data_IF_761554234503
#
_entry.id   IF_761554234503
#
_cell.length_a   1.000
_cell.length_b   1.000
_cell.length_c   1.000
_cell.angle_alpha   90.00
_cell.angle_beta   90.00
_cell.angle_gamma   90.00
#
_symmetry.space_group_name_H-M   'P 1'
#
loop_
_entity.id
_entity.type
_entity.pdbx_description
1 polymer ?
#
# COMPACT_ATOMS: atom_id res chain seq x y z
N UNK A 1 14.57 -12.92 -8.25
CA UNK A 1 14.44 -11.04 -7.75
C UNK A 1 16.19 -11.18 -6.78
N UNK A 2 16.70 -10.27 -6.80
CA UNK A 2 18.15 -10.13 -6.00
C UNK A 2 17.70 -9.01 -5.29
N UNK A 3 17.38 -7.53 -5.74
CA UNK A 3 16.87 -6.96 -4.59
C UNK A 3 15.56 -7.22 -3.69
N UNK A 4 16.27 -6.20 -2.60
CA UNK A 4 15.33 -6.54 -1.05
C UNK A 4 13.92 -5.58 -1.49
N UNK A 5 13.90 -3.86 -1.35
CA UNK A 5 12.71 -3.36 -1.91
C UNK A 5 12.91 -2.09 -2.53
N UNK A 6 12.19 -1.69 -3.01
CA UNK A 6 11.87 -0.43 -3.75
C UNK A 6 10.78 0.32 -3.72
N UNK A 7 10.90 2.09 -3.66
CA UNK A 7 9.42 2.98 -3.29
C UNK A 7 9.84 3.67 -4.28
N UNK A 8 8.58 4.06 -4.80
CA UNK A 8 8.49 5.39 -5.77
C UNK A 8 7.53 6.35 -5.21
N UNK A 9 8.46 7.41 -4.85
CA UNK A 9 7.83 8.39 -4.12
C UNK A 9 8.43 9.98 -4.23
N UNK A 10 7.33 10.46 -4.95
CA UNK A 10 7.90 12.03 -5.07
C UNK A 10 7.10 13.33 -3.97
N UNK A 11 6.41 12.73 -2.94
CA UNK A 11 5.70 13.88 -1.78
C UNK A 11 6.69 13.68 -0.55
N UNK A 12 7.64 14.20 -0.44
CA UNK A 12 8.45 13.88 0.63
C UNK A 12 8.15 15.08 2.03
N UNK A 13 8.38 14.29 3.57
CA UNK A 13 7.43 14.93 4.36
C UNK A 13 6.24 15.02 4.68
N UNK A 14 6.00 13.84 4.23
CA UNK A 14 4.72 13.21 4.44
C UNK A 14 3.88 13.17 6.28
N UNK A 15 2.50 13.37 6.30
CA UNK A 15 2.04 13.56 7.62
C UNK A 15 2.22 11.81 8.26
N UNK A 16 1.99 11.09 7.51
CA UNK A 16 2.44 9.41 7.99
C UNK A 16 3.64 9.16 8.16
N UNK A 17 5.23 10.53 8.07
CA UNK A 17 6.55 10.07 8.40
C UNK A 17 7.05 8.84 7.60
N UNK A 18 6.30 8.53 6.68
CA UNK A 18 7.19 7.17 5.71
C UNK A 18 7.86 7.56 5.80
N UNK A 19 8.97 8.84 4.69
CA UNK A 19 10.20 9.17 5.03
C UNK A 19 11.04 8.32 6.42
N UNK A 20 10.43 8.65 7.10
CA UNK A 20 11.47 8.43 8.68
C UNK A 20 11.22 7.09 9.04
N UNK A 21 10.35 6.01 8.65
CA UNK A 21 10.20 4.66 8.38
C UNK A 21 11.33 4.40 7.26
N UNK A 22 11.22 4.60 6.01
CA UNK A 22 11.79 4.16 5.05
C UNK A 22 13.27 4.09 5.43
N UNK A 23 13.77 5.39 6.20
CA UNK A 23 15.48 5.78 6.00
C UNK A 23 15.52 5.18 7.54
N UNK A 24 14.85 4.58 8.46
CA UNK A 24 14.79 3.54 9.69
C UNK A 24 15.48 1.87 9.03
N UNK A 25 14.21 1.47 7.95
CA UNK A 25 14.38 0.67 7.53
C UNK A 25 15.61 0.21 6.81
N UNK A 26 16.07 1.28 5.84
CA UNK A 26 17.17 1.30 5.31
C UNK A 26 18.53 1.05 5.72
N UNK A 27 18.69 1.42 7.02
CA UNK A 27 19.90 0.72 8.15
C UNK A 27 20.38 -0.37 8.44
N UNK A 28 18.91 -1.61 8.25
CA UNK A 28 18.58 -3.31 8.12
C UNK A 28 19.52 -3.78 6.64
N UNK A 29 18.29 -3.02 6.08
CA UNK A 29 18.51 -4.32 4.31
C UNK A 29 18.09 -2.87 3.46
N UNK A 30 18.59 -3.43 1.99
CA UNK A 30 18.83 -2.13 1.27
C UNK A 30 17.20 -2.00 0.67
N UNK A 31 16.67 -0.55 0.63
CA UNK A 31 15.56 0.21 0.10
C UNK A 31 16.13 1.05 -0.87
N UNK A 32 15.77 0.78 -2.67
CA UNK A 32 16.16 1.71 -3.34
C UNK A 32 14.96 2.71 -3.43
N UNK A 33 14.90 4.36 -3.24
CA UNK A 33 14.10 5.12 -3.15
C UNK A 33 14.18 5.88 -4.67
N UNK A 34 12.69 5.96 -5.50
CA UNK A 34 12.58 6.56 -6.73
C UNK A 34 12.14 7.69 -6.69
N UNK A 35 12.32 8.40 -7.34
CA UNK A 35 11.53 9.99 -7.54
C UNK A 35 12.13 10.58 -6.83
N UNK A 36 11.40 11.85 -6.65
CA UNK A 36 12.37 13.37 -5.44
C UNK A 36 12.60 13.32 -4.02
N UNK A 37 12.29 11.87 -3.56
CA UNK A 37 12.76 11.61 -2.21
C UNK A 37 13.70 11.04 -2.16
N UNK A 38 14.25 10.14 -2.95
CA UNK A 38 15.53 9.71 -2.93
C UNK A 38 16.52 9.68 -3.99
N UNK A 39 17.55 9.06 -4.57
CA UNK A 39 18.57 9.02 -5.25
C UNK A 39 18.50 8.14 -6.73
N UNK A 40 17.35 7.74 -7.21
CA UNK A 40 17.41 6.65 -8.13
C UNK A 40 15.94 7.57 -9.12
N UNK A 41 16.26 7.47 -10.04
CA UNK A 41 15.24 8.30 -11.16
C UNK A 41 14.53 6.90 -11.85
N UNK A 42 13.16 7.07 -11.80
CA UNK A 42 12.32 6.35 -12.74
C UNK A 42 11.22 7.29 -13.34
N UNK A 43 10.77 7.42 -14.68
CA UNK A 43 9.91 8.56 -15.15
C UNK A 43 8.56 7.50 -15.07
N UNK A 44 7.54 8.86 -14.40
CA UNK A 44 6.08 8.03 -14.14
C UNK A 44 5.80 7.76 -15.68
N UNK A 45 5.10 5.96 -15.42
CA UNK A 45 4.40 5.03 -16.38
C UNK A 45 5.11 4.51 -17.57
N UNK A 46 6.70 4.55 -16.91
CA UNK A 46 7.95 3.68 -17.82
C UNK A 46 7.49 2.12 -17.59
N UNK A 47 7.17 1.70 -18.57
CA UNK A 47 7.16 0.14 -18.52
C UNK A 47 8.76 -0.20 -17.77
N UNK A 48 9.31 -0.09 -18.38
CA UNK A 48 11.14 -0.25 -18.05
C UNK A 48 10.96 -0.38 -16.50
N UNK A 49 10.47 0.45 -15.21
CA UNK A 49 10.46 0.32 -14.60
C UNK A 49 9.50 -0.68 -13.58
N UNK A 50 8.38 -0.31 -13.87
CA UNK A 50 7.22 -1.57 -14.27
C UNK A 50 7.85 -2.96 -13.99
N UNK A 51 8.54 -3.49 -15.33
CA UNK A 51 9.08 -4.66 -15.25
C UNK A 51 10.44 -4.92 -14.57
N UNK A 52 11.65 -3.85 -14.13
CA UNK A 52 12.01 -3.79 -12.78
C UNK A 52 11.60 -4.20 -11.92
N UNK A 53 10.73 -3.21 -11.28
CA UNK A 53 10.00 -3.65 -10.05
C UNK A 53 9.46 -5.87 -10.08
N UNK A 54 9.10 -6.13 -10.60
CA UNK A 54 8.62 -7.13 -10.69
C UNK A 54 9.61 -8.42 -11.07
N UNK A 55 11.07 -7.79 -11.82
CA UNK A 55 12.12 -9.13 -12.10
C UNK A 55 12.97 -8.95 -10.81
N UNK A 56 13.57 -7.50 -10.25
CA UNK A 56 14.61 -7.56 -9.66
C UNK A 56 14.28 -7.32 -8.32
N UNK A 57 13.14 -6.88 -7.93
CA UNK A 57 12.59 -6.72 -6.39
C UNK A 57 11.97 -7.43 -5.63
N UNK A 58 11.98 -7.86 -4.24
CA UNK A 58 11.57 -8.49 -3.61
C UNK A 58 10.10 -7.88 -2.94
N UNK A 59 10.29 -7.03 -2.58
CA UNK A 59 9.40 -6.35 -2.29
C UNK A 59 8.97 -4.63 -2.67
N UNK A 60 7.69 -3.88 -2.61
CA UNK A 60 7.20 -2.35 -3.10
C UNK A 60 6.40 -2.10 -1.99
N UNK A 61 7.16 -0.74 -1.51
CA UNK A 61 6.74 -0.41 -0.48
C UNK A 61 5.47 0.42 -0.78
N UNK A 62 4.50 0.28 -0.98
CA UNK A 62 3.02 1.25 -1.13
C UNK A 62 2.94 2.08 -0.16
N UNK A 63 3.46 2.41 0.43
CA UNK A 63 3.33 3.54 1.64
C UNK A 63 2.84 4.93 1.36
N UNK A 64 1.77 5.35 2.47
CA UNK A 64 0.74 6.13 1.76
C UNK A 64 0.71 7.73 2.30
N UNK A 65 0.93 8.48 2.31
CA UNK A 65 0.67 9.62 2.61
C UNK A 65 0.52 10.35 4.27
N UNK A 66 -0.61 9.65 4.47
CA UNK A 66 -1.34 9.91 5.74
C UNK A 66 -1.85 8.77 6.14
N UNK A 67 -1.82 8.33 7.20
CA UNK A 67 -2.74 7.53 8.40
C UNK A 67 -4.29 7.18 8.26
N UNK A 68 -5.09 7.59 7.19
CA UNK A 68 -6.34 7.77 7.32
C UNK A 68 -7.18 6.48 6.99
N UNK A 69 -8.59 6.47 7.48
CA UNK A 69 -9.33 5.75 7.10
C UNK A 69 -9.52 5.29 5.71
N UNK A 70 -9.93 4.67 4.97
CA UNK A 70 -10.51 4.12 3.86
C UNK A 70 -9.24 4.93 2.31
N UNK A 71 -8.49 5.64 3.14
CA UNK A 71 -7.02 6.13 2.00
C UNK A 71 -5.96 5.03 1.80
N UNK A 72 -6.48 4.74 0.35
CA UNK A 72 -5.99 3.63 -0.49
C UNK A 72 -5.95 3.96 -1.85
N UNK A 73 -4.12 4.08 -2.02
CA UNK A 73 -3.84 4.87 -3.62
C UNK A 73 -3.34 4.22 -4.57
N UNK A 74 -3.13 3.98 -5.80
CA UNK A 74 -3.09 3.71 -7.12
C UNK A 74 -1.77 2.79 -6.60
N UNK A 75 -0.97 3.38 -5.56
CA UNK A 75 0.81 2.57 -5.30
C UNK A 75 0.34 1.02 -4.89
N UNK A 76 -1.02 1.01 -3.80
CA UNK A 76 -1.09 -0.53 -4.07
C UNK A 76 -1.29 -1.45 -4.83
N UNK A 77 -2.23 -1.01 -6.07
CA UNK A 77 -2.92 -1.41 -6.71
C UNK A 77 -1.79 -1.71 -7.75
N UNK A 78 -0.96 -0.81 -8.04
CA UNK A 78 0.19 -1.21 -9.17
C UNK A 78 0.65 -1.90 -8.65
N UNK A 79 1.60 -2.53 -7.29
CA UNK A 79 1.83 -3.35 -6.74
C UNK A 79 1.31 -4.56 -6.68
N UNK A 80 0.17 -4.67 -6.48
CA UNK A 80 -0.90 -5.62 -6.64
C UNK A 80 -1.03 -5.99 -8.26
N UNK A 81 -0.95 -5.55 -9.23
CA UNK A 81 -1.00 -5.61 -10.78
C UNK A 81 0.25 -6.43 -10.86
N UNK A 82 1.57 -6.46 -10.29
CA UNK A 82 2.92 -6.81 -10.49
C UNK A 82 2.84 -8.08 -9.73
N UNK A 83 4.05 -8.66 -9.98
CA UNK A 83 4.56 -9.81 -9.20
C UNK A 83 5.41 -9.54 -8.26
N UNK A 84 4.68 -8.88 -7.45
CA UNK A 84 5.91 -8.36 -6.23
C UNK A 84 4.78 -8.13 -5.08
N UNK A 85 5.40 -8.09 -3.46
CA UNK A 85 4.67 -8.47 -2.45
C UNK A 85 4.61 -6.85 -1.92
N UNK A 86 3.56 -5.89 -1.95
CA UNK A 86 3.43 -4.72 -1.72
C UNK A 86 3.94 -4.93 -0.02
N UNK A 87 4.49 -4.03 0.37
CA UNK A 87 4.52 -3.89 1.95
C UNK A 87 3.72 -2.39 1.90
N UNK A 88 2.73 -2.57 2.83
CA UNK A 88 1.71 -1.09 2.98
C UNK A 88 1.92 -0.35 4.12
N UNK A 89 1.61 0.82 4.06
CA UNK A 89 1.21 1.66 5.86
C UNK A 89 0.76 2.58 5.09
N UNK A 90 -0.12 2.31 6.00
CA UNK A 90 -1.61 3.13 5.88
C UNK A 90 -2.30 2.91 7.20
N UNK A 91 -3.50 3.94 7.13
CA UNK A 91 -4.21 3.87 8.48
C UNK A 91 -5.82 3.09 8.15
N UNK A 92 -5.62 2.58 7.50
CA UNK A 92 -7.06 1.45 6.41
C UNK A 92 -6.68 0.23 7.33
N UNK A 93 -8.25 -0.57 7.34
CA UNK A 93 -8.32 -2.17 7.69
C UNK A 93 -8.07 -2.46 5.91
N UNK A 94 -6.99 -2.74 5.64
CA UNK A 94 -6.60 -3.48 4.79
C UNK A 94 -7.60 -5.20 3.99
N UNK A 95 -8.00 -5.40 5.09
CA UNK A 95 -8.95 -6.80 4.80
C UNK A 95 -9.98 -6.70 4.12
N UNK A 96 -10.81 -5.21 3.72
CA UNK A 96 -11.78 -4.73 3.29
C UNK A 96 -11.04 -4.36 1.57
N UNK A 97 -9.89 -4.48 1.22
CA UNK A 97 -9.45 -3.79 0.08
C UNK A 97 -9.07 -4.89 -0.67
N UNK A 98 -8.03 -5.77 -0.04
CA UNK A 98 -7.36 -7.24 -0.85
C UNK A 98 -7.21 -8.58 -0.21
N UNK A 99 -7.04 -9.43 -1.13
CA UNK A 99 -7.28 -10.99 -0.63
C UNK A 99 -6.42 -10.71 0.91
N UNK A 100 -6.84 -11.69 1.98
CA UNK A 100 -6.26 -11.85 2.79
C UNK A 100 -4.78 -12.53 2.53
N UNK A 101 -3.75 -12.29 3.25
CA UNK A 101 -2.36 -12.51 2.63
C UNK A 101 -1.65 -12.18 1.55
N UNK A 102 -2.24 -11.13 1.13
CA UNK A 102 -1.55 -10.73 -0.17
C UNK A 102 -0.66 -9.23 0.16
N UNK A 103 -0.66 -8.65 1.20
CA UNK A 103 0.08 -7.77 1.37
C UNK A 103 0.75 -8.17 2.63
N UNK A 104 1.94 -7.20 3.07
CA UNK A 104 2.43 -7.40 4.55
C UNK A 104 2.17 -5.64 4.73
N UNK A 105 1.67 -5.63 6.05
CA UNK A 105 0.71 -3.98 6.60
C UNK A 105 1.70 -4.30 7.96
N UNK A 106 2.65 -2.89 7.49
CA UNK A 106 3.74 -2.49 9.02
C UNK A 106 2.92 -1.90 10.04
N UNK A 107 1.54 -2.09 9.85
CA UNK A 107 1.07 -1.39 11.12
C UNK A 107 1.01 -3.01 12.23
N UNK A 108 1.03 -4.10 11.15
CA UNK A 108 1.11 -5.48 12.14
C UNK A 108 2.35 -5.59 13.54
N UNK A 109 3.12 -4.81 13.29
CA UNK A 109 4.92 -5.01 13.27
C UNK A 109 4.90 -4.30 14.82
N UNK A 110 5.65 -4.47 15.96
CA UNK A 110 6.27 -3.64 17.05
C UNK A 110 7.02 -2.58 16.71
N UNK A 111 8.17 -3.25 15.81
CA UNK A 111 9.19 -2.60 15.71
C UNK A 111 9.82 -2.68 14.04
N UNK A 112 10.70 -1.00 13.80
CA UNK A 112 11.00 -1.82 12.42
C UNK A 112 12.52 -3.17 12.54
N UNK A 113 12.65 -3.39 13.14
CA UNK A 113 13.63 -4.56 13.39
C UNK A 113 12.58 -6.19 13.09
N UNK A 114 11.73 -5.78 13.90
CA UNK A 114 10.38 -6.94 13.78
C UNK A 114 10.12 -7.09 12.11
N UNK A 115 9.42 -5.91 11.68
CA UNK A 115 9.02 -6.00 10.28
C UNK A 115 10.33 -6.34 9.11
N UNK A 116 11.78 -5.87 9.77
CA UNK A 116 13.12 -6.34 8.61
C UNK A 116 12.97 -7.47 8.78
N UNK A 117 13.28 -8.12 9.45
CA UNK A 117 13.90 -9.95 10.35
C UNK A 117 12.28 -10.71 9.30
N UNK A 118 11.35 -10.41 9.36
CA UNK A 118 10.20 -11.00 8.32
C UNK A 118 9.95 -10.85 7.16
N UNK A 119 10.93 -9.43 6.50
CA UNK A 119 11.16 -8.88 5.40
C UNK A 119 12.33 -10.11 4.77
N UNK A 120 13.11 -10.32 5.47
CA UNK A 120 14.57 -11.36 5.69
C UNK A 120 14.30 -12.36 5.13
N UNK A 121 13.42 -13.02 6.65
CA UNK A 121 12.87 -13.99 6.78
C UNK A 121 12.24 -14.97 4.85
N UNK A 122 11.14 -13.97 4.80
CA UNK A 122 10.44 -14.16 3.32
C UNK A 122 11.54 -14.10 2.36
N UNK A 123 12.33 -13.53 2.46
CA UNK A 123 13.77 -13.44 1.39
C UNK A 123 14.03 -14.36 1.18
N UNK A 124 15.07 -14.79 2.36
CA UNK A 124 15.25 -16.34 2.23
C UNK A 124 14.95 -17.60 2.25
N UNK A 125 13.02 -17.58 2.53
CA UNK A 125 12.31 -18.45 2.20
C UNK A 125 11.53 -18.38 0.79
N UNK A 126 12.00 -19.33 -0.07
CA UNK A 126 10.70 -19.12 -1.70
C UNK A 126 9.64 -19.65 -1.34
N UNK A 127 9.59 -20.11 -0.61
CA UNK A 127 8.14 -21.48 -0.40
C UNK A 127 7.17 -20.25 0.59
N UNK A 128 7.46 -19.60 1.42
CA UNK A 128 6.81 -18.88 2.21
C UNK A 128 6.73 -17.53 1.52
N UNK A 129 7.29 -16.84 0.77
CA UNK A 129 7.44 -15.77 -0.59
C UNK A 129 6.15 -16.00 -1.34
N UNK A 130 6.10 -17.09 -2.06
CA UNK A 130 5.12 -17.41 -2.87
C UNK A 130 3.93 -17.76 -2.59
N UNK A 131 3.52 -17.74 -1.50
CA UNK A 131 2.32 -17.95 -0.62
C UNK A 131 1.34 -16.78 -0.79
N UNK A 132 2.16 -15.58 -0.93
CA UNK A 132 1.19 -13.90 -0.73
C UNK A 132 0.68 -14.04 -1.99
N UNK A 133 1.42 -15.02 -3.51
CA UNK A 133 0.38 -15.14 -4.17
C UNK A 133 -0.58 -15.48 -5.50
N UNK A 134 -1.18 -16.65 -3.68
CA UNK A 134 -1.63 -17.26 -3.79
C UNK A 134 -3.34 -16.55 -4.50
N UNK A 135 -3.92 -15.16 -4.65
CA UNK A 135 -5.13 -14.71 -4.70
C UNK A 135 -4.73 -14.40 -6.71
N UNK A 136 -3.67 -14.71 -7.18
CA UNK A 136 -3.91 -14.41 -8.60
C UNK A 136 -4.45 -15.46 -9.22
N UNK A 137 -4.85 -16.74 -8.22
CA UNK A 137 -5.41 -17.67 -9.38
C UNK A 137 -7.16 -17.53 -9.22
N UNK A 138 -7.31 -16.59 -8.05
CA UNK A 138 -9.03 -16.61 -7.63
C UNK A 138 -9.35 -14.88 -8.17
N UNK A 139 -8.60 -14.29 -8.25
CA UNK A 139 -8.82 -12.67 -8.27
C UNK A 139 -7.98 -11.81 -9.71
N UNK A 140 -8.80 -11.08 -9.67
CA UNK A 140 -7.94 -10.31 -10.74
C UNK A 140 -8.61 -8.65 -10.59
N UNK A 141 -7.64 -7.79 -10.75
CA UNK A 141 -7.72 -6.24 -10.64
C UNK A 141 -8.19 -5.81 -11.59
N UNK A 142 -9.21 -5.15 -11.21
CA UNK A 142 -9.97 -4.44 -12.33
C UNK A 142 -9.99 -3.43 -12.20
N UNK A 143 -10.04 -2.52 -13.40
CA UNK A 143 -10.73 -0.60 -13.22
C UNK A 143 -12.15 -0.55 -12.74
N UNK A 144 -12.00 0.37 -11.42
CA UNK A 144 -12.62 1.14 -11.02
C UNK A 144 -13.80 2.00 -12.51
N UNK A 145 -15.06 2.14 -12.49
CA UNK A 145 -15.93 2.73 -13.72
C UNK A 145 -17.12 3.67 -12.36
N UNK A 146 -15.66 4.48 -11.15
CA UNK A 146 -16.35 4.44 -9.87
C UNK A 146 -18.22 5.91 -10.64
N UNK A 147 -18.14 6.27 -11.87
CA UNK A 147 -19.56 7.20 -11.81
C UNK A 147 -20.70 6.11 -12.45
N UNK A 148 -20.38 4.75 -13.50
CA UNK A 148 -21.38 3.72 -13.51
C UNK A 148 -21.58 2.50 -12.18
N UNK A 149 -20.46 2.70 -11.21
CA UNK A 149 -20.96 2.22 -9.56
C UNK A 149 -21.66 3.11 -8.99
N UNK A 150 -21.46 4.41 -8.86
CA UNK A 150 -22.45 5.56 -8.30
C UNK A 150 -23.93 5.14 -9.07
N UNK A 151 -23.94 5.03 -10.52
CA UNK A 151 -25.03 5.39 -10.83
C UNK A 151 -25.85 3.88 -10.78
N UNK A 152 -25.68 3.05 -10.50
CA UNK A 152 -26.27 1.91 -10.51
C UNK A 152 -26.46 2.05 -8.45
N UNK A 153 -25.94 2.13 -8.18
CA UNK A 153 -26.17 2.27 -6.60
C UNK A 153 -27.21 3.39 -6.45
N UNK A 154 -27.35 4.52 -6.63
CA UNK A 154 -28.19 5.16 -6.65
C UNK A 154 -29.78 5.42 -7.55
N UNK A 155 -30.01 4.55 -8.37
CA UNK A 155 -30.56 3.31 -8.70
C UNK A 155 -31.22 1.84 -8.28
N UNK A 156 -30.70 2.01 -6.93
CA UNK A 156 -30.54 0.56 -6.42
C UNK A 156 -31.94 0.72 -5.28
N UNK A 157 -32.81 -0.10 -4.95
CA UNK A 157 -34.28 -0.18 -4.80
C UNK A 157 -33.93 0.33 -3.14
N UNK A 158 -32.61 -0.45 -2.61
CA UNK A 158 -32.53 -0.32 -1.10
C UNK A 158 -32.22 0.73 -0.59
N UNK A 159 -31.18 1.52 -1.76
CA UNK A 159 -30.75 2.84 -1.52
C UNK A 159 -32.08 3.93 -1.58
N UNK A 160 -32.82 4.07 -2.38
CA UNK A 160 -34.40 4.87 -2.76
C UNK A 160 -34.82 5.01 -1.16
N UNK A 161 -35.21 3.66 -1.06
CA UNK A 161 -36.11 3.64 0.14
C UNK A 161 -35.13 3.99 1.93
N UNK A 162 -33.47 3.71 1.64
CA UNK A 162 -33.09 4.68 2.66
C UNK A 162 -32.20 5.82 2.33
N UNK A 163 -32.79 7.22 3.23
CA UNK A 163 -32.47 8.29 3.49
C UNK A 163 -31.18 8.55 4.03
N UNK A 164 -30.14 8.52 3.98
CA UNK A 164 -28.80 8.73 5.03
C UNK A 164 -28.39 10.28 4.44
N UNK A 165 -28.59 11.10 5.95
CA UNK A 165 -27.39 12.47 5.27
C UNK A 165 -26.67 13.06 6.48
N UNK A 166 -25.79 13.51 6.35
CA UNK A 166 -25.22 14.13 7.06
C UNK A 166 -25.03 15.84 7.38
N UNK A 167 -25.43 16.21 8.58
CA UNK A 167 -25.07 17.37 8.58
C UNK A 167 -23.88 18.68 8.10
N UNK A 168 -22.94 17.73 8.51
CA UNK A 168 -21.87 18.15 8.53
C UNK A 168 -20.87 17.57 8.20
N UNK A 169 -20.60 17.29 6.58
CA UNK A 169 -19.67 16.58 6.11
C UNK A 169 -18.37 16.49 5.88
N UNK A 170 -17.63 17.72 6.12
CA UNK A 170 -16.63 18.26 6.95
C UNK A 170 -15.80 17.26 8.33
N UNK A 171 -17.06 17.23 9.25
CA UNK A 171 -16.99 16.38 10.59
C UNK A 171 -16.94 15.18 10.10
N UNK A 172 -17.80 14.61 9.51
CA UNK A 172 -18.59 12.88 9.19
C UNK A 172 -17.18 11.84 8.14
N UNK A 173 -16.38 13.21 7.28
CA UNK A 173 -15.34 12.72 6.49
C UNK A 173 -14.23 12.74 7.08
N UNK A 174 -13.65 14.11 8.26
CA UNK A 174 -12.30 14.13 8.69
C UNK A 174 -12.08 14.00 10.15
N UNK A 175 -13.10 14.01 10.87
CA UNK A 175 -13.31 13.79 12.42
C UNK A 175 -12.89 12.50 12.82
N UNK A 176 -11.50 12.29 13.49
CA UNK A 176 -11.00 10.98 13.63
C UNK A 176 -10.68 10.21 12.54
N UNK A 177 -10.47 10.25 11.25
CA UNK A 177 -10.32 9.35 10.64
C UNK A 177 -8.94 9.05 9.59
N UNK A 178 -8.16 10.33 10.39
CA UNK A 178 -6.66 10.18 10.00
C UNK A 178 -6.06 9.94 11.64
N UNK A 179 -4.63 8.73 11.80
CA UNK A 179 -4.59 8.42 12.71
C UNK A 179 -3.18 9.36 12.62
N UNK A 180 -2.96 10.13 14.25
CA UNK A 180 -1.65 11.10 14.25
C UNK A 180 -0.41 10.18 14.46
N UNK A 181 -0.53 8.99 14.57
CA UNK A 181 1.03 8.03 15.32
C UNK A 181 0.40 6.43 14.43
N UNK A 182 1.37 6.22 13.94
CA UNK A 182 1.47 4.63 13.43
C UNK A 182 1.62 4.32 14.58
N UNK A 183 1.35 2.81 14.34
CA UNK A 183 1.48 1.74 15.74
C UNK A 183 3.04 1.29 15.59
N UNK A 184 3.64 0.86 14.38
CA UNK A 184 5.24 0.43 14.61
C UNK A 184 5.80 1.68 15.11
N UNK A 185 6.68 1.31 15.53
CA UNK A 185 7.70 1.82 16.52
C UNK A 185 9.05 2.45 15.61
N UNK A 186 9.12 3.31 15.38
CA UNK A 186 10.15 4.23 14.16
C UNK A 186 10.53 6.10 14.78
#
# INVERSE_FOLDING_TARGET
KTKMAAQFVSHCGSISRRDRLVKQVQQFIQVDVFGSCGTMECPRGSPRCARMLTDEYRFYFAFENSLCRDYVTEKLYNAMESHIIPVVFGGVDYSKFVPPHSVIDVQQFGTVEELVDYLKFLADNPEEYVKYFWWKEHYRITGSQPFCELCRKLHDIGTREKSQHYRDIKAWWFDGACQARAKIEF
#
